data_IF_147276401771
#
_entry.id   IF_147276401771
#
_cell.length_a   1.000
_cell.length_b   1.000
_cell.length_c   1.000
_cell.angle_alpha   90.00
_cell.angle_beta   90.00
_cell.angle_gamma   90.00
#
_symmetry.space_group_name_H-M   'P 1'
#
loop_
_entity.id
_entity.type
_entity.pdbx_description
1 polymer ?
#
# COMPACT_ATOMS: atom_id res chain seq x y z
N UNK A 1 -3.98 -22.57 -6.10
CA UNK A 1 -4.24 -21.77 -5.38
C UNK A 1 -6.10 -21.32 -4.56
N UNK A 2 -5.36 -21.52 -3.68
CA UNK A 2 -6.76 -21.18 -2.84
C UNK A 2 -7.29 -19.56 -2.42
N UNK A 3 -8.42 -18.55 -2.96
CA UNK A 3 -8.29 -17.71 -3.16
C UNK A 3 -9.62 -17.26 -2.15
N UNK A 4 -8.35 -16.75 -1.33
CA UNK A 4 -9.11 -15.90 -0.26
C UNK A 4 -9.59 -15.06 -0.23
N UNK A 5 -10.29 -14.54 0.72
CA UNK A 5 -10.94 -13.05 0.15
C UNK A 5 -10.05 -12.03 0.87
N UNK A 6 -9.98 -10.74 0.18
CA UNK A 6 -9.19 -9.46 0.28
C UNK A 6 -9.56 -9.45 1.87
N UNK A 7 -10.76 -9.37 2.80
CA UNK A 7 -10.60 -9.58 3.90
C UNK A 7 -9.76 -10.46 5.00
N UNK A 8 -9.61 -11.59 4.39
CA UNK A 8 -8.54 -12.72 5.12
C UNK A 8 -6.75 -12.65 5.05
N UNK A 9 -7.01 -11.66 3.92
CA UNK A 9 -5.43 -11.66 3.35
C UNK A 9 -5.11 -10.44 4.32
N UNK A 10 -5.90 -9.19 4.70
CA UNK A 10 -5.45 -8.48 5.23
C UNK A 10 -5.47 -8.66 6.94
N UNK A 11 -6.69 -9.38 7.28
CA UNK A 11 -6.38 -10.10 9.05
C UNK A 11 -4.95 -10.74 9.02
N UNK A 12 -4.71 -11.64 7.88
CA UNK A 12 -3.53 -12.32 7.73
C UNK A 12 -2.10 -11.58 7.77
N UNK A 13 -2.43 -10.67 7.63
CA UNK A 13 -0.86 -9.85 6.86
C UNK A 13 -0.46 -8.90 7.91
N UNK A 14 -1.98 -8.47 8.50
CA UNK A 14 -1.79 -7.83 10.16
C UNK A 14 -1.27 -8.46 11.31
N UNK A 15 -1.57 -9.93 11.45
CA UNK A 15 -1.59 -10.65 12.14
C UNK A 15 0.32 -10.80 12.52
N UNK A 16 0.84 -11.03 11.25
CA UNK A 16 2.55 -10.65 11.01
C UNK A 16 2.98 -9.60 11.80
N UNK A 17 1.97 -8.59 11.67
CA UNK A 17 2.75 -7.12 12.13
C UNK A 17 2.53 -6.87 13.76
N UNK A 18 2.26 -8.11 14.25
CA UNK A 18 1.79 -7.94 15.60
C UNK A 18 2.72 -7.05 17.03
N UNK A 19 4.10 -7.71 16.14
CA UNK A 19 5.09 -6.92 17.16
C UNK A 19 5.60 -5.17 16.91
N UNK A 20 4.85 -4.31 15.95
CA UNK A 20 4.96 -3.62 15.49
C UNK A 20 3.67 -2.59 15.76
N UNK A 21 2.47 -3.01 16.55
CA UNK A 21 1.35 -2.39 16.92
C UNK A 21 1.89 -1.25 17.35
N UNK A 22 2.62 -0.98 18.29
CA UNK A 22 2.61 0.07 19.44
C UNK A 22 3.35 1.21 18.73
N UNK A 23 4.70 0.79 17.37
CA UNK A 23 4.86 1.51 16.57
C UNK A 23 4.22 2.49 15.48
N UNK A 24 3.07 1.52 15.19
CA UNK A 24 1.80 2.06 14.23
C UNK A 24 0.58 2.73 15.02
N UNK A 25 0.56 2.40 16.36
CA UNK A 25 -0.02 3.38 16.71
C UNK A 25 0.56 4.70 17.09
N UNK A 26 1.67 5.06 17.41
CA UNK A 26 2.72 5.68 17.34
C UNK A 26 2.77 6.91 16.05
N UNK A 27 2.99 6.36 15.35
CA UNK A 27 2.80 6.48 13.76
C UNK A 27 1.33 7.39 13.65
N UNK A 28 0.05 6.89 13.83
CA UNK A 28 -1.18 7.10 13.10
C UNK A 28 -1.74 8.43 14.24
N UNK A 29 -1.03 8.08 16.33
CA UNK A 29 -1.14 9.74 16.59
C UNK A 29 -0.20 10.85 16.21
N UNK A 30 0.79 10.46 15.68
CA UNK A 30 1.58 11.14 15.41
C UNK A 30 1.13 11.61 13.92
N UNK A 31 0.14 11.27 12.90
CA UNK A 31 -0.02 11.33 11.62
C UNK A 31 -1.53 12.22 11.94
N UNK A 32 -2.40 11.94 13.20
CA UNK A 32 -3.73 12.72 13.29
C UNK A 32 -3.41 14.32 13.55
N UNK A 33 -2.62 14.20 14.76
CA UNK A 33 -1.92 15.48 15.40
C UNK A 33 -1.69 16.46 14.28
N UNK A 34 -0.48 15.23 13.03
CA UNK A 34 -0.35 16.38 12.13
C UNK A 34 -0.54 16.69 10.88
N UNK A 35 -1.78 16.45 10.98
CA UNK A 35 -3.04 16.99 9.68
C UNK A 35 -4.04 17.36 10.61
N UNK A 36 -4.39 17.59 11.91
CA UNK A 36 -5.16 18.24 12.48
C UNK A 36 -4.37 19.94 12.61
N UNK A 37 -2.66 20.16 13.16
CA UNK A 37 -2.26 21.04 12.91
C UNK A 37 -1.81 21.41 12.16
N UNK A 38 -2.08 20.97 10.77
CA UNK A 38 -2.34 21.50 9.49
C UNK A 38 -3.73 22.41 9.19
N UNK A 39 -4.55 21.60 9.18
CA UNK A 39 -5.48 22.11 9.24
C UNK A 39 -6.66 23.14 9.95
N UNK A 40 -6.10 23.18 11.11
CA UNK A 40 -6.09 24.70 12.17
C UNK A 40 -5.25 25.39 12.07
N UNK A 41 -3.93 25.36 10.81
CA UNK A 41 -3.30 26.71 10.90
C UNK A 41 -3.71 27.44 10.06
N UNK A 42 -5.03 26.42 9.14
CA UNK A 42 -5.77 27.94 8.38
C UNK A 42 -6.98 28.19 8.73
N UNK A 43 -7.75 27.47 9.92
CA UNK A 43 -8.97 27.93 10.58
C UNK A 43 -8.03 28.78 11.06
N UNK A 44 -7.37 28.91 11.99
CA UNK A 44 -6.69 29.82 13.27
C UNK A 44 -6.35 31.53 12.14
N UNK A 45 -5.33 31.15 11.13
CA UNK A 45 -5.64 31.98 10.01
C UNK A 45 -7.41 32.81 9.39
N UNK A 46 -8.33 32.19 9.39
CA UNK A 46 -9.80 32.41 9.01
C UNK A 46 -10.02 32.90 10.40
N UNK A 47 -9.60 32.76 11.65
CA UNK A 47 -10.16 33.27 12.87
C UNK A 47 -9.07 35.14 12.92
N UNK A 48 -8.06 34.83 12.59
CA UNK A 48 -7.42 35.96 12.78
C UNK A 48 -7.63 37.17 11.90
N UNK A 49 -8.19 36.70 10.38
CA UNK A 49 -8.80 37.63 9.65
C UNK A 49 -9.87 38.11 10.33
N UNK A 50 -10.85 36.97 10.73
CA UNK A 50 -12.41 37.48 11.81
C UNK A 50 -11.87 38.67 12.69
N UNK A 51 -11.23 38.61 13.41
CA UNK A 51 -10.54 39.21 14.37
C UNK A 51 -9.92 40.83 14.29
N UNK A 52 -9.27 40.91 13.49
CA UNK A 52 -8.83 41.75 11.98
C UNK A 52 -10.00 43.16 11.73
N UNK A 53 -10.86 42.24 11.04
CA UNK A 53 -12.36 42.87 10.74
C UNK A 53 -12.87 43.66 11.69
N UNK A 54 -12.65 42.47 12.71
CA UNK A 54 -13.56 43.12 14.39
C UNK A 54 -12.89 44.21 15.00
N UNK A 55 -11.69 44.76 14.57
CA UNK A 55 -10.87 45.14 15.39
C UNK A 55 -10.56 44.51 16.69
N UNK A 56 -10.32 43.33 17.02
CA UNK A 56 -10.24 42.76 18.36
C UNK A 56 -8.73 42.34 18.07
N UNK A 57 -8.16 41.99 19.68
CA UNK A 57 -7.04 41.07 19.64
C UNK A 57 -6.08 40.08 19.40
N UNK A 58 -5.93 39.74 18.36
CA UNK A 58 -5.04 38.27 18.08
C UNK A 58 -4.38 37.66 18.46
N UNK A 59 -2.92 38.22 19.28
CA UNK A 59 -1.75 38.00 19.03
C UNK A 59 -1.86 36.73 19.84
N UNK A 60 -2.51 36.35 20.53
CA UNK A 60 -2.34 35.08 21.06
C UNK A 60 -2.68 33.82 19.70
N UNK A 61 -3.83 33.85 19.52
CA UNK A 61 -3.58 33.40 18.27
C UNK A 61 -2.51 33.15 16.83
N UNK A 62 -1.64 34.31 16.70
CA UNK A 62 -0.45 34.27 16.00
C UNK A 62 0.32 33.19 16.71
N UNK A 63 0.67 33.24 17.69
CA UNK A 63 1.50 32.68 18.68
C UNK A 63 1.05 31.18 18.04
N UNK A 64 -0.14 30.73 18.38
CA UNK A 64 -0.54 29.39 18.23
C UNK A 64 -0.62 28.92 16.79
N UNK A 65 -0.60 30.29 15.32
CA UNK A 65 -0.74 29.77 14.44
C UNK A 65 0.86 29.16 14.18
N UNK A 66 1.64 30.53 14.79
CA UNK A 66 3.46 29.81 14.46
C UNK A 66 3.66 28.65 15.25
N UNK A 67 2.98 28.18 16.00
CA UNK A 67 3.06 27.01 16.98
C UNK A 67 3.01 25.92 16.26
N UNK A 68 1.48 26.38 15.56
CA UNK A 68 0.95 25.03 14.88
C UNK A 68 2.07 24.67 13.31
N UNK A 69 2.33 25.58 12.91
CA UNK A 69 3.08 25.70 11.61
C UNK A 69 4.94 24.90 12.03
N UNK A 70 5.45 25.17 13.51
CA UNK A 70 6.12 24.49 13.55
C UNK A 70 6.35 23.26 13.97
N UNK A 71 5.02 22.80 14.93
CA UNK A 71 4.83 21.56 15.14
C UNK A 71 4.32 20.49 14.17
N UNK A 72 3.86 21.12 13.07
CA UNK A 72 3.58 20.03 11.64
C UNK A 72 4.66 19.43 11.14
N UNK A 73 5.86 20.40 11.21
CA UNK A 73 6.88 19.90 10.34
C UNK A 73 7.77 18.35 11.30
N UNK A 74 7.44 18.34 12.64
CA UNK A 74 8.26 17.24 13.90
C UNK A 74 7.38 17.00 13.57
N UNK A 75 5.97 16.46 13.53
CA UNK A 75 5.17 15.39 13.89
C UNK A 75 4.64 14.86 12.34
N UNK A 76 4.99 15.24 11.40
CA UNK A 76 5.07 15.02 10.04
C UNK A 76 6.33 13.94 10.10
N UNK A 77 7.51 14.20 10.17
CA UNK A 77 8.92 13.86 10.05
C UNK A 77 8.93 12.44 10.96
N UNK A 78 8.15 12.69 12.37
CA UNK A 78 7.83 11.49 13.38
C UNK A 78 7.28 10.34 12.12
N UNK A 79 5.86 10.90 12.21
CA UNK A 79 5.10 10.17 11.48
C UNK A 79 5.97 9.12 10.61
N UNK A 80 6.44 9.87 9.62
CA UNK A 80 7.21 9.33 8.07
C UNK A 80 8.20 8.42 8.70
N UNK A 81 8.92 8.55 9.61
CA UNK A 81 10.13 8.15 10.65
C UNK A 81 9.64 6.35 10.56
N UNK A 82 8.27 6.83 11.77
CA UNK A 82 8.06 5.24 12.12
C UNK A 82 7.44 5.09 10.84
N UNK A 83 6.76 5.35 9.94
CA UNK A 83 6.01 4.49 8.91
C UNK A 83 7.23 4.18 7.97
N UNK A 84 8.50 4.27 7.55
CA UNK A 84 9.40 3.74 7.28
C UNK A 84 10.42 2.72 7.84
N UNK A 85 10.38 2.85 9.22
CA UNK A 85 10.89 2.00 10.67
C UNK A 85 9.90 0.85 10.71
N UNK A 86 8.72 0.91 10.37
CA UNK A 86 7.73 -0.58 10.29
C UNK A 86 8.34 -1.07 8.59
N UNK A 87 8.20 -0.50 7.88
CA UNK A 87 8.43 -1.16 6.48
C UNK A 87 9.43 -1.60 6.74
N UNK A 88 10.71 -1.03 6.68
CA UNK A 88 12.29 -1.87 6.78
C UNK A 88 12.01 -3.01 7.79
N UNK A 89 11.55 -3.16 8.52
CA UNK A 89 11.77 -3.76 9.88
C UNK A 89 10.73 -5.03 9.39
N UNK A 90 9.40 -4.76 8.96
CA UNK A 90 8.91 -6.05 8.57
C UNK A 90 9.12 -6.53 7.45
N UNK A 91 9.55 -5.81 6.20
CA UNK A 91 10.39 -6.64 4.95
C UNK A 91 11.68 -7.63 5.41
N UNK A 92 12.50 -7.10 6.26
CA UNK A 92 13.54 -7.92 7.07
C UNK A 92 12.90 -9.26 7.62
N UNK A 93 11.58 -8.86 8.63
CA UNK A 93 10.70 -10.18 9.07
C UNK A 93 10.10 -10.81 8.27
N UNK A 94 9.60 -10.56 7.09
CA UNK A 94 8.97 -11.39 6.21
C UNK A 94 9.75 -12.39 5.33
N UNK A 95 11.22 -12.19 4.56
CA UNK A 95 12.33 -12.18 4.10
C UNK A 95 12.59 -13.42 5.15
N UNK A 96 13.24 -13.11 6.23
CA UNK A 96 13.32 -13.83 7.06
C UNK A 96 12.19 -15.45 7.28
N UNK A 97 11.15 -15.00 7.23
CA UNK A 97 9.90 -16.36 7.56
C UNK A 97 9.75 -17.17 6.22
N UNK A 98 10.39 -16.08 5.39
CA UNK A 98 10.01 -16.90 4.10
C UNK A 98 10.86 -17.33 3.53
N UNK A 99 11.85 -17.18 3.84
CA UNK A 99 13.33 -18.08 3.50
C UNK A 99 13.81 -19.25 4.77
N UNK A 100 13.13 -19.06 6.31
CA UNK A 100 13.20 -20.04 6.73
C UNK A 100 11.73 -20.86 6.11
N UNK A 101 10.83 -21.13 5.31
CA UNK A 101 9.74 -21.77 5.09
C UNK A 101 10.68 -22.25 3.39
N UNK A 102 11.19 -21.66 2.89
CA UNK A 102 11.70 -22.49 1.64
C UNK A 102 12.85 -23.04 1.97
N UNK A 103 13.39 -23.05 2.96
CA UNK A 103 14.34 -23.77 3.40
C UNK A 103 13.96 -25.06 4.08
N UNK A 104 13.07 -25.02 4.67
CA UNK A 104 12.21 -26.51 5.48
C UNK A 104 11.30 -27.10 4.06
N UNK A 105 11.01 -26.49 2.76
CA UNK A 105 10.05 -27.50 1.70
C UNK A 105 11.49 -27.86 0.86
N UNK A 106 12.41 -27.68 1.02
CA UNK A 106 13.89 -28.05 -0.32
C UNK A 106 14.36 -29.15 0.55
N UNK A 107 14.45 -30.14 -0.29
CA UNK A 107 14.39 -29.89 -1.52
C UNK A 107 13.17 -30.72 -2.17
N UNK A 108 12.34 -31.14 -2.21
CA UNK A 108 11.40 -32.21 -2.53
C UNK A 108 10.32 -31.17 -2.85
N UNK A 109 9.89 -30.55 -2.39
CA UNK A 109 8.70 -29.07 -3.20
C UNK A 109 9.27 -27.68 -4.05
N UNK A 110 10.74 -27.84 -4.16
CA UNK A 110 11.47 -26.86 -4.61
C UNK A 110 11.71 -27.25 -5.76
N UNK A 111 11.93 -28.89 -5.89
CA UNK A 111 12.67 -29.72 -7.22
C UNK A 111 11.42 -28.89 -8.10
N UNK A 112 11.62 -28.84 -9.46
CA UNK A 112 10.58 -28.35 -10.95
C UNK A 112 10.42 -27.13 -10.66
N UNK A 113 10.41 -26.16 -9.25
CA UNK A 113 10.06 -24.95 -9.51
C UNK A 113 10.78 -23.91 -10.66
N UNK A 114 10.23 -23.10 -10.60
CA UNK A 114 10.72 -21.77 -11.65
C UNK A 114 11.63 -21.19 -10.68
N UNK A 115 12.98 -21.25 -10.56
CA UNK A 115 13.67 -20.60 -9.34
C UNK A 115 13.40 -18.43 -9.64
N UNK A 116 13.01 -18.41 -10.69
CA UNK A 116 13.35 -16.93 -11.02
C UNK A 116 11.63 -16.55 -10.21
N UNK A 117 11.00 -17.36 -10.30
CA UNK A 117 9.52 -16.92 -9.70
C UNK A 117 9.55 -17.22 -8.02
N UNK A 118 10.76 -17.92 -7.59
CA UNK A 118 10.98 -17.98 -6.04
C UNK A 118 11.55 -17.27 -5.70
N UNK A 119 12.84 -16.29 -6.35
CA UNK A 119 13.65 -15.16 -5.97
C UNK A 119 12.89 -13.83 -6.18
N UNK A 120 11.72 -13.96 -7.37
CA UNK A 120 10.42 -12.82 -7.26
C UNK A 120 9.67 -12.42 -6.50
N UNK A 121 9.27 -14.13 -5.65
CA UNK A 121 8.53 -13.89 -4.24
C UNK A 121 9.23 -13.00 -3.39
N UNK A 122 10.85 -13.37 -3.01
CA UNK A 122 11.77 -13.13 -1.94
C UNK A 122 11.79 -11.64 -2.03
N UNK A 123 11.80 -11.16 -3.19
CA UNK A 123 12.30 -9.67 -3.52
C UNK A 123 10.79 -8.80 -3.97
N UNK A 124 10.17 -9.16 -4.78
CA UNK A 124 9.14 -8.19 -5.52
C UNK A 124 8.09 -8.11 -4.84
N UNK A 125 7.92 -9.35 -4.63
CA UNK A 125 6.70 -9.44 -3.94
C UNK A 125 6.08 -9.20 -1.75
N UNK A 126 7.45 -9.02 -1.59
CA UNK A 126 7.82 -8.62 -0.40
C UNK A 126 8.09 -7.34 -0.18
N UNK A 127 8.38 -6.95 -1.29
CA UNK A 127 8.53 -4.96 -1.17
C UNK A 127 7.23 -4.88 -1.26
N UNK A 128 6.18 -5.27 -2.13
CA UNK A 128 4.93 -4.54 -2.33
C UNK A 128 3.92 -4.94 -0.86
N UNK A 129 4.24 -5.68 -0.43
CA UNK A 129 3.57 -5.71 1.08
C UNK A 129 4.59 -4.62 1.96
N UNK A 130 5.10 -3.67 1.65
CA UNK A 130 5.54 -2.72 2.84
C UNK A 130 4.32 -1.96 1.87
N UNK A 131 4.19 -1.16 0.88
CA UNK A 131 2.95 -0.55 0.20
C UNK A 131 2.10 -0.50 1.66
N UNK A 132 1.55 -1.88 1.60
CA UNK A 132 0.32 -2.16 2.71
C UNK A 132 0.29 -1.40 3.84
N UNK A 133 1.68 -2.05 4.60
CA UNK A 133 2.35 -1.34 6.18
C UNK A 133 2.21 -0.32 6.08
N UNK A 134 3.20 0.69 5.63
CA UNK A 134 3.47 2.60 5.33
C UNK A 134 2.49 3.01 4.77
N UNK A 135 1.86 2.54 3.73
CA UNK A 135 1.30 3.32 3.06
C UNK A 135 -0.35 3.34 2.77
N UNK A 136 -0.75 2.17 3.58
CA UNK A 136 -2.14 1.88 3.59
C UNK A 136 -2.53 1.73 5.06
N UNK A 137 -2.22 1.61 5.73
CA UNK A 137 -2.26 0.97 6.95
C UNK A 137 -2.90 2.59 7.65
N UNK A 138 -1.98 2.76 8.05
CA UNK A 138 -1.45 4.22 8.82
C UNK A 138 -2.31 5.26 8.17
N UNK A 139 -2.36 5.99 6.97
CA UNK A 139 -3.52 6.87 5.90
C UNK A 139 -4.95 6.11 6.05
N UNK A 140 -5.10 5.35 6.25
CA UNK A 140 -6.41 4.82 6.20
C UNK A 140 -6.80 4.95 7.77
N UNK A 141 -6.26 4.81 8.48
CA UNK A 141 -6.65 5.01 10.33
C UNK A 141 -6.48 6.86 10.30
N UNK A 142 -5.69 7.42 10.09
CA UNK A 142 -5.40 8.73 10.05
C UNK A 142 -6.66 9.71 9.31
N UNK A 143 -6.86 8.96 7.98
CA UNK A 143 -7.81 9.76 7.28
C UNK A 143 -9.24 9.30 8.08
N UNK A 144 -9.48 8.65 8.59
CA UNK A 144 -11.00 8.10 9.27
C UNK A 144 -11.09 8.68 10.65
N UNK A 145 -9.68 9.05 11.16
CA UNK A 145 -9.59 9.26 12.99
C UNK A 145 -9.63 11.22 12.52
N UNK A 146 -8.83 12.01 11.43
CA UNK A 146 -9.73 12.94 11.09
C UNK A 146 -10.78 13.29 10.50
N UNK A 147 -11.66 12.69 10.09
CA UNK A 147 -12.87 13.14 9.21
C UNK A 147 -13.36 12.79 10.36
N UNK A 148 -13.61 12.29 10.58
CA UNK A 148 -14.75 12.02 12.61
C UNK A 148 -14.44 13.10 13.27
N UNK A 149 -13.18 13.44 13.95
CA UNK A 149 -12.64 15.07 14.10
C UNK A 149 -13.39 16.02 13.63
N UNK A 150 -12.84 16.33 12.38
CA UNK A 150 -13.55 17.08 11.51
C UNK A 150 -15.48 17.48 11.82
N UNK A 151 -15.97 16.56 11.53
CA UNK A 151 -17.38 16.05 11.22
C UNK A 151 -17.93 16.92 12.77
N UNK A 152 -17.37 16.44 13.30
CA UNK A 152 -17.54 16.54 15.03
C UNK A 152 -17.54 18.24 15.30
N UNK A 153 -16.54 19.10 14.88
CA UNK A 153 -15.83 20.13 14.99
C UNK A 153 -16.64 20.65 13.72
N UNK A 154 -16.80 21.01 12.50
CA UNK A 154 -18.13 21.45 11.52
C UNK A 154 -19.19 21.62 12.53
N UNK A 155 -19.96 20.31 12.70
CA UNK A 155 -21.34 19.96 13.27
C UNK A 155 -21.10 20.68 14.65
N UNK A 156 -20.54 21.25 15.33
CA UNK A 156 -20.27 22.30 16.81
C UNK A 156 -21.12 23.33 16.08
N UNK A 157 -21.17 23.80 14.82
CA UNK A 157 -21.32 25.19 14.01
C UNK A 157 -22.82 25.01 13.67
N UNK A 158 -23.33 23.97 13.38
CA UNK A 158 -24.46 23.54 13.23
C UNK A 158 -24.65 21.91 12.43
N UNK A 159 -25.07 21.25 12.89
CA UNK A 159 -25.93 19.96 12.68
C UNK A 159 -25.55 19.82 10.90
N UNK A 160 -26.74 20.60 10.11
CA UNK A 160 -26.63 20.32 8.61
C UNK A 160 -25.18 20.18 8.32
N UNK A 161 -24.57 21.20 8.89
CA UNK A 161 -22.89 21.67 8.21
C UNK A 161 -22.39 20.06 8.57
N UNK A 162 -22.08 19.48 9.75
CA UNK A 162 -21.13 18.29 9.89
C UNK A 162 -22.14 16.98 8.79
N UNK A 163 -23.27 16.73 8.90
CA UNK A 163 -23.66 16.10 7.53
C UNK A 163 -23.20 16.13 6.54
N UNK A 164 -23.44 17.86 5.67
CA UNK A 164 -22.57 18.05 4.60
C UNK A 164 -21.18 17.39 4.77
N UNK A 165 -20.54 17.92 5.67
CA UNK A 165 -18.69 17.17 5.65
C UNK A 165 -19.03 15.48 5.86
N UNK A 166 -19.76 14.79 6.38
CA UNK A 166 -19.81 13.88 6.26
C UNK A 166 -20.03 13.05 4.99
N UNK A 167 -21.06 13.43 4.13
CA UNK A 167 -21.36 13.36 2.88
C UNK A 167 -20.21 13.32 2.21
N UNK A 168 -19.04 14.62 2.61
CA UNK A 168 -17.87 14.92 1.45
C UNK A 168 -17.25 13.65 1.77
N UNK A 169 -16.85 13.60 2.95
CA UNK A 169 -15.39 12.73 3.08
C UNK A 169 -15.67 10.92 2.82
N UNK A 170 -17.03 10.65 2.84
CA UNK A 170 -17.68 9.10 2.29
C UNK A 170 -17.51 9.09 1.19
N UNK A 171 -18.03 10.11 0.58
CA UNK A 171 -18.02 10.32 -1.30
C UNK A 171 -16.31 10.35 -1.80
N UNK A 172 -16.05 11.27 -1.11
CA UNK A 172 -14.13 11.21 -1.43
C UNK A 172 -13.56 9.97 -1.55
N UNK A 173 -13.57 9.92 0.30
CA UNK A 173 -12.57 8.48 1.08
C UNK A 173 -13.22 7.21 0.53
N UNK A 174 -14.00 6.92 0.07
CA UNK A 174 -14.67 5.66 -0.05
C UNK A 174 -15.20 5.50 -1.30
N UNK A 175 -16.40 6.54 -2.05
CA UNK A 175 -17.25 5.78 -3.17
C UNK A 175 -16.32 6.31 -4.56
N UNK A 176 -15.18 7.25 -4.48
CA UNK A 176 -14.55 7.68 -5.66
C UNK A 176 -13.27 6.19 -5.59
N UNK A 177 -12.37 6.20 -4.37
CA UNK A 177 -11.82 4.78 -4.55
C UNK A 177 -11.82 3.59 -4.78
N UNK A 178 -13.48 3.23 -4.34
CA UNK A 178 -13.81 1.64 -4.76
C UNK A 178 -14.01 1.88 -6.47
N UNK A 179 -14.86 3.03 -6.80
CA UNK A 179 -15.05 3.23 -8.46
C UNK A 179 -13.46 3.00 -9.02
N UNK A 180 -12.52 3.74 -8.35
CA UNK A 180 -11.06 4.09 -8.93
C UNK A 180 -10.75 2.68 -9.41
N UNK A 181 -10.61 1.66 -7.46
CA UNK A 181 -9.91 0.26 -7.88
C UNK A 181 -10.99 -0.69 -8.52
N UNK A 182 -12.34 -0.64 -8.99
CA UNK A 182 -12.65 -1.81 -10.07
C UNK A 182 -12.31 -1.55 -11.42
N UNK A 183 -12.20 -0.14 -12.39
CA UNK A 183 -11.88 0.23 -13.34
C UNK A 183 -10.33 0.17 -13.60
N UNK A 184 -9.05 0.18 -12.85
CA UNK A 184 -8.02 0.50 -12.87
C UNK A 184 -7.01 -0.73 -12.36
N UNK A 185 -7.65 -1.68 -11.32
CA UNK A 185 -6.88 -3.21 -10.83
C UNK A 185 -6.49 -4.01 -12.20
N UNK A 186 -7.38 -4.36 -12.91
CA UNK A 186 -7.01 -5.10 -14.15
C UNK A 186 -5.70 -4.52 -14.97
N UNK A 187 -6.24 -3.52 -15.42
CA UNK A 187 -5.04 -2.13 -16.34
C UNK A 187 -3.94 -2.69 -15.65
N UNK A 188 -3.66 -2.24 -14.46
CA UNK A 188 -2.48 -2.48 -13.93
C UNK A 188 -1.45 -3.79 -13.27
N UNK A 189 -2.26 -4.84 -13.72
CA UNK A 189 -1.73 -6.23 -13.18
C UNK A 189 -1.59 -6.77 -14.81
N UNK A 190 -2.59 -6.24 -15.56
CA UNK A 190 -2.07 -6.37 -17.27
C UNK A 190 -0.53 -5.50 -17.65
N UNK A 191 -0.76 -4.28 -17.50
CA UNK A 191 1.05 -3.73 -17.64
C UNK A 191 1.84 -4.51 -16.67
N UNK A 192 1.65 -4.87 -15.60
CA UNK A 192 2.46 -5.36 -15.24
C UNK A 192 3.50 -6.68 -15.49
N UNK A 193 2.17 -7.71 -15.60
CA UNK A 193 2.75 -8.94 -16.66
C UNK A 193 3.32 -8.74 -17.70
N UNK A 194 3.25 -7.50 -19.08
CA UNK A 194 3.50 -7.31 -20.29
C UNK A 194 5.08 -7.06 -19.64
N UNK A 195 5.51 -6.12 -18.50
CA UNK A 195 6.32 -5.56 -18.37
C UNK A 195 7.50 -6.46 -17.58
N UNK A 196 7.21 -7.53 -17.14
CA UNK A 196 7.95 -8.66 -16.37
C UNK A 196 8.27 -9.65 -18.00
N UNK A 197 7.13 -9.43 -18.93
CA UNK A 197 7.46 -10.58 -20.01
C UNK A 197 8.21 -9.45 -21.03
N UNK A 198 8.48 -8.27 -21.04
CA UNK A 198 9.15 -7.16 -21.74
C UNK A 198 10.54 -7.33 -20.91
N UNK A 199 10.54 -7.02 -19.52
CA UNK A 199 12.00 -7.47 -19.01
C UNK A 199 12.86 -8.70 -19.64
N UNK A 200 11.56 -9.99 -19.13
CA UNK A 200 12.57 -11.09 -19.34
C UNK A 200 13.00 -11.53 -20.95
N UNK A 201 12.00 -10.64 -22.30
CA UNK A 201 12.91 -10.60 -23.35
C UNK A 201 13.91 -10.02 -23.70
N UNK A 202 14.09 -8.93 -23.45
CA UNK A 202 15.07 -7.92 -23.13
C UNK A 202 16.39 -8.64 -22.55
N UNK A 203 16.41 -9.21 -20.89
CA UNK A 203 17.21 -10.14 -20.48
C UNK A 203 17.95 -11.35 -21.25
N UNK A 204 17.26 -12.05 -21.85
CA UNK A 204 17.26 -12.97 -22.73
C UNK A 204 17.91 -12.24 -24.16
N UNK A 205 17.51 -11.20 -24.70
CA UNK A 205 18.54 -10.64 -25.12
C UNK A 205 19.82 -10.17 -25.49
N UNK A 206 20.13 -10.05 -24.14
CA UNK A 206 21.01 -9.55 -23.93
C UNK A 206 21.76 -10.97 -23.51
N UNK A 207 21.63 -12.08 -23.17
CA UNK A 207 22.02 -13.15 -22.06
C UNK A 207 22.59 -13.77 -24.09
N UNK A 208 21.69 -13.77 -24.84
CA UNK A 208 21.76 -14.54 -26.35
C UNK A 208 22.64 -13.22 -27.49
N UNK A 209 23.22 -12.09 -27.05
CA UNK A 209 23.64 -11.40 -27.52
C UNK A 209 24.70 -11.63 -28.77
N UNK A 210 25.56 -12.97 -28.27
CA UNK A 210 26.52 -13.56 -28.72
C UNK A 210 25.97 -14.29 -30.03
N UNK A 211 24.42 -14.74 -30.07
CA UNK A 211 24.08 -15.67 -30.96
C UNK A 211 23.29 -14.88 -32.11
N UNK A 212 22.72 -13.94 -31.42
CA UNK A 212 22.26 -13.00 -31.91
C UNK A 212 23.02 -12.34 -33.66
N UNK A 213 23.91 -11.88 -32.84
CA UNK A 213 24.86 -11.26 -33.38
C UNK A 213 25.53 -12.28 -34.95
N UNK A 214 25.64 -13.48 -34.18
CA UNK A 214 26.24 -14.81 -35.33
C UNK A 214 25.35 -15.04 -36.34
N UNK A 215 23.65 -14.59 -36.20
CA UNK A 215 23.12 -15.02 -37.30
C UNK A 215 22.52 -13.47 -37.74
N UNK A 216 23.03 -12.50 -37.63
CA UNK A 216 22.85 -11.32 -38.16
C UNK A 216 21.38 -10.81 -38.13
N UNK A 217 20.73 -11.26 -37.15
CA UNK A 217 19.21 -10.63 -36.34
C UNK A 217 19.32 -9.68 -35.53
N UNK A 218 20.29 -8.93 -35.30
CA UNK A 218 20.30 -7.54 -34.27
C UNK A 218 19.23 -6.69 -34.41
N UNK A 219 19.10 -6.22 -35.91
CA UNK A 219 18.23 -5.39 -36.28
C UNK A 219 16.69 -6.02 -36.36
N UNK A 220 16.80 -7.00 -36.40
CA UNK A 220 14.84 -7.61 -35.98
C UNK A 220 14.38 -8.09 -34.68
N UNK A 221 15.75 -8.21 -34.02
CA UNK A 221 15.30 -7.80 -32.69
C UNK A 221 15.16 -6.90 -31.74
N UNK A 222 15.88 -6.13 -32.41
CA UNK A 222 15.76 -4.20 -32.10
C UNK A 222 14.57 -3.84 -32.28
N UNK A 223 14.16 -4.38 -33.92
CA UNK A 223 12.78 -3.72 -33.93
C UNK A 223 11.76 -4.38 -33.22
N UNK A 224 11.73 -5.66 -32.93
CA UNK A 224 10.38 -6.21 -31.77
C UNK A 224 10.80 -6.06 -30.31
N UNK A 225 11.44 -5.46 -29.88
CA UNK A 225 12.10 -4.58 -28.58
C UNK A 225 11.53 -3.15 -28.91
N UNK A 226 11.60 -2.92 -29.58
CA UNK A 226 10.76 -1.39 -29.78
C UNK A 226 9.51 -1.62 -30.07
N UNK A 227 9.04 -2.10 -30.96
CA UNK A 227 7.57 -2.65 -30.84
C UNK A 227 6.82 -3.11 -29.25
N UNK A 228 7.21 -3.90 -28.49
CA UNK A 228 7.01 -4.10 -27.69
C UNK A 228 7.12 -3.15 -26.54
N UNK A 229 7.68 -2.14 -26.31
CA UNK A 229 8.46 -0.85 -25.54
C UNK A 229 6.98 0.11 -26.08
N UNK A 230 6.72 0.21 -27.12
CA UNK A 230 5.39 1.34 -27.85
C UNK A 230 4.52 0.75 -27.07
N UNK A 231 4.49 -0.46 -27.29
CA UNK A 231 2.91 -1.22 -26.42
C UNK A 231 2.76 -0.62 -24.74
N UNK A 232 3.97 -1.36 -24.15
CA UNK A 232 3.90 -0.79 -22.93
C UNK A 232 3.99 0.80 -22.74
N UNK A 233 4.25 1.98 -23.21
CA UNK A 233 4.12 3.01 -23.43
C UNK A 233 2.77 3.49 -23.44
N UNK A 234 2.22 2.88 -24.42
CA UNK A 234 0.37 2.70 -24.78
C UNK A 234 -0.26 2.45 -23.32
N UNK A 235 -0.39 1.04 -22.96
CA UNK A 235 -0.65 0.91 -21.52
C UNK A 235 -0.22 1.72 -20.52
N UNK A 236 1.00 2.12 -20.49
CA UNK A 236 1.31 3.35 -18.84
C UNK A 236 0.37 4.66 -19.33
N UNK A 237 0.46 4.86 -20.64
CA UNK A 237 -0.25 5.87 -21.05
C UNK A 237 -1.93 5.85 -20.45
N UNK A 238 -2.45 5.31 -21.12
CA UNK A 238 -4.10 4.92 -20.66
C UNK A 238 -4.10 4.99 -19.32
N UNK A 239 -2.99 4.27 -18.13
CA UNK A 239 -3.47 3.97 -16.98
C UNK A 239 -2.92 5.75 -16.21
N UNK A 240 -2.19 6.74 -17.01
CA UNK A 240 -1.67 7.77 -16.33
C UNK A 240 -3.20 8.46 -16.55
N UNK A 241 -3.55 8.46 -17.87
CA UNK A 241 -4.79 9.37 -17.98
C UNK A 241 -6.19 8.91 -17.07
N UNK A 242 -5.88 7.71 -16.93
CA UNK A 242 -7.18 7.03 -16.07
C UNK A 242 -6.89 8.12 -14.27
N UNK A 243 -5.72 7.60 -14.25
CA UNK A 243 -5.48 8.37 -13.03
C UNK A 243 -5.50 9.89 -12.69
N UNK A 244 -5.34 10.42 -13.83
CA UNK A 244 -5.52 11.93 -14.11
C UNK A 244 -6.76 12.30 -13.85
N UNK A 245 -7.88 11.85 -15.05
CA UNK A 245 -9.08 11.97 -14.52
C UNK A 245 -9.58 11.33 -13.18
N UNK A 246 -9.11 10.69 -12.34
CA UNK A 246 -10.00 10.44 -11.28
C UNK A 246 -9.31 11.58 -10.81
N UNK A 247 -8.01 12.15 -10.62
CA UNK A 247 -7.84 13.43 -9.86
C UNK A 247 -8.27 14.33 -9.66
N UNK A 248 -8.26 14.19 -11.04
CA UNK A 248 -9.24 15.67 -11.84
C UNK A 248 -10.66 15.46 -10.92
N UNK A 249 -11.50 14.68 -11.15
CA UNK A 249 -12.60 14.20 -10.28
C UNK A 249 -12.83 14.48 -8.85
N UNK A 250 -11.62 14.02 -8.60
CA UNK A 250 -11.47 14.62 -6.86
C UNK A 250 -11.53 15.72 -6.58
N UNK A 251 -10.64 16.36 -7.48
CA UNK A 251 -10.44 18.02 -6.96
C UNK A 251 -11.81 19.05 -7.34
N UNK A 252 -12.75 18.45 -8.75
CA UNK A 252 -14.03 19.01 -8.79
C UNK A 252 -15.04 19.04 -7.83
N UNK A 253 -14.92 17.78 -7.04
CA UNK A 253 -15.96 17.21 -5.63
C UNK A 253 -15.40 17.61 -4.94
N UNK A 254 -13.93 17.87 -4.23
CA UNK A 254 -13.61 18.98 -3.10
C UNK A 254 -13.89 20.63 -3.67
N UNK A 255 -13.91 20.83 -4.97
CA UNK A 255 -14.61 22.15 -4.87
C UNK A 255 -15.73 22.60 -4.84
N UNK A 256 -16.48 21.46 -5.29
CA UNK A 256 -18.11 21.18 -5.08
C UNK A 256 -18.76 21.67 -3.87
N UNK A 257 -17.81 20.48 -2.84
CA UNK A 257 -18.33 20.44 -1.61
C UNK A 257 -18.31 21.77 -0.68
N UNK A 258 -17.13 22.29 -0.67
CA UNK A 258 -16.34 23.30 -0.47
C UNK A 258 -17.63 24.54 -1.28
N UNK A 259 -18.00 24.64 -1.98
CA UNK A 259 -18.94 25.54 -2.38
C UNK A 259 -20.31 25.55 -1.75
N UNK A 260 -20.88 24.06 -1.96
CA UNK A 260 -22.33 23.88 -1.12
C UNK A 260 -21.53 23.91 0.41
N UNK A 261 -20.76 23.52 0.82
CA UNK A 261 -20.66 24.02 2.23
C UNK A 261 -20.88 25.77 2.72
N UNK A 262 -20.33 26.95 1.86
CA UNK A 262 -20.52 27.84 2.05
C UNK A 262 -21.67 28.18 1.44
N UNK A 263 -22.69 27.77 0.63
CA UNK A 263 -23.98 28.51 0.40
C UNK A 263 -25.09 27.71 1.29
N UNK A 264 -24.77 26.62 2.19
CA UNK A 264 -25.61 26.23 2.86
C UNK A 264 -25.23 26.71 4.75
N UNK A 265 -23.65 27.14 4.49
CA UNK A 265 -23.36 28.28 5.93
C UNK A 265 -24.36 29.68 5.50
N UNK A 266 -24.16 30.03 4.39
CA UNK A 266 -24.93 31.73 4.41
C UNK A 266 -26.71 31.38 4.31
N UNK A 267 -27.10 30.30 4.08
CA UNK A 267 -28.20 30.21 3.95
C UNK A 267 -28.40 30.17 5.35
N UNK A 268 -28.19 29.31 6.04
CA UNK A 268 -28.40 29.27 7.79
C UNK A 268 -27.87 30.06 8.25
N UNK A 269 -26.86 31.27 8.11
CA UNK A 269 -26.73 32.16 8.89
C UNK A 269 -27.86 33.36 8.26
N UNK A 270 -28.73 33.32 7.12
CA UNK A 270 -29.55 34.34 6.54
C UNK A 270 -30.93 33.87 7.69
N UNK A 271 -30.60 32.48 7.82
CA UNK A 271 -31.93 32.30 8.83
C UNK A 271 -32.04 32.46 10.88
N UNK A 272 -30.56 33.41 10.95
CA UNK A 272 -30.26 33.45 11.98
C UNK A 272 -29.76 32.68 12.69
N UNK A 273 -29.61 31.00 12.19
CA UNK A 273 -29.09 29.97 13.09
C UNK A 273 -27.56 30.00 13.68
N UNK A 274 -27.27 30.37 12.56
CA UNK A 274 -25.55 30.46 12.73
C UNK A 274 -24.99 32.09 12.93
N UNK A 275 -23.66 32.42 12.93
CA UNK A 275 -22.86 33.73 12.72
C UNK A 275 -22.11 33.22 11.67
N UNK A 276 -22.00 34.65 10.87
CA UNK A 276 -21.18 34.51 9.63
C UNK A 276 -20.06 33.94 10.17
N UNK A 277 -18.87 34.09 11.01
CA UNK A 277 -17.78 33.29 11.76
C UNK A 277 -18.01 31.83 11.56
N UNK A 278 -19.41 31.47 12.02
CA UNK A 278 -19.51 29.93 11.62
C UNK A 278 -19.46 29.48 9.86
N UNK A 279 -19.74 30.97 9.18
CA UNK A 279 -20.13 29.90 7.72
C UNK A 279 -18.93 29.96 7.27
N UNK A 280 -17.47 31.07 7.28
CA UNK A 280 -16.19 30.72 7.18
C UNK A 280 -15.46 30.16 7.74
N UNK A 281 -15.64 29.92 8.78
CA UNK A 281 -14.63 28.85 9.71
C UNK A 281 -15.17 27.67 9.18
N UNK A 282 -16.53 27.23 8.99
CA UNK A 282 -16.72 25.71 8.56
C UNK A 282 -16.12 25.92 7.19
N UNK A 283 -16.64 26.74 5.99
CA UNK A 283 -16.24 26.14 5.00
C UNK A 283 -14.56 25.93 4.88
N UNK A 284 -13.79 26.96 5.51
CA UNK A 284 -12.43 26.92 5.75
C UNK A 284 -11.99 25.30 6.27
N UNK A 285 -12.46 25.44 7.09
CA UNK A 285 -12.09 23.62 7.82
C UNK A 285 -12.40 22.88 6.92
N UNK A 286 -13.81 22.73 6.42
CA UNK A 286 -13.47 21.47 5.29
C UNK A 286 -12.63 21.40 4.30
N UNK A 287 -12.43 22.77 3.58
CA UNK A 287 -11.72 23.25 2.62
C UNK A 287 -10.18 22.55 2.96
N UNK A 288 -9.79 22.78 3.88
CA UNK A 288 -8.32 22.32 4.57
C UNK A 288 -7.89 20.76 5.07
N UNK A 289 -9.22 19.65 5.11
CA UNK A 289 -9.52 18.82 5.98
C UNK A 289 -9.51 17.71 4.77
N UNK A 290 -9.68 17.71 3.73
CA UNK A 290 -9.66 16.64 2.26
C UNK A 290 -8.10 16.20 2.65
N UNK A 291 -6.86 16.47 2.80
CA UNK A 291 -5.62 16.32 2.54
C UNK A 291 -5.89 14.42 2.69
N UNK A 292 -6.05 14.11 4.04
CA UNK A 292 -6.25 12.58 4.23
C UNK A 292 -6.63 11.93 3.57
N UNK A 293 -7.98 12.14 3.69
CA UNK A 293 -8.92 11.46 2.28
C UNK A 293 -8.46 11.41 0.97
N UNK A 294 -8.12 12.44 0.20
CA UNK A 294 -7.57 12.19 -1.02
C UNK A 294 -6.44 11.27 -0.90
N UNK A 295 -5.66 11.29 0.19
CA UNK A 295 -4.54 10.18 0.21
C UNK A 295 -4.97 8.77 -0.36
N UNK A 296 -6.13 8.71 0.12
CA UNK A 296 -6.60 7.18 0.26
C UNK A 296 -7.07 7.14 -1.49
N UNK A 297 -7.62 7.84 -2.33
CA UNK A 297 -7.83 7.45 -3.76
C UNK A 297 -6.37 7.43 -4.48
N UNK A 298 -5.22 7.43 -3.98
CA UNK A 298 -4.27 6.79 -4.82
C UNK A 298 -3.93 5.94 -4.74
N UNK A 299 -4.26 5.12 -3.13
CA UNK A 299 -4.00 3.93 -2.66
C UNK A 299 -4.86 2.59 -3.21
N UNK A 300 -6.11 2.85 -4.00
CA UNK A 300 -6.61 2.14 -4.52
C UNK A 300 -6.44 1.14 -5.35
N UNK A 301 -5.01 1.59 -6.88
CA UNK A 301 -4.80 0.86 -7.36
C UNK A 301 -3.64 -0.19 -7.15
N UNK A 302 -2.95 0.53 -6.10
CA UNK A 302 -1.64 -0.25 -5.41
C UNK A 302 -2.19 -1.74 -4.73
N UNK A 303 -3.31 -1.63 -3.61
CA UNK A 303 -3.87 -2.64 -3.09
C UNK A 303 -4.16 -4.11 -3.89
N UNK A 304 -4.92 -3.74 -4.81
CA UNK A 304 -5.31 -5.06 -5.65
C UNK A 304 -3.64 -5.13 -6.05
N UNK A 305 -2.26 -5.22 -6.29
CA UNK A 305 -1.09 -5.67 -6.85
C UNK A 305 -0.41 -6.41 -5.45
N UNK A 306 -1.13 -5.48 -4.08
CA UNK A 306 -0.18 -5.67 -3.28
C UNK A 306 -1.29 -6.99 -2.56
N UNK A 307 -2.58 -7.30 -2.60
CA UNK A 307 -3.20 -8.46 -2.34
C UNK A 307 -2.99 -9.70 -3.14
N UNK A 308 -2.69 -9.41 -4.51
CA UNK A 308 -1.88 -10.63 -5.19
C UNK A 308 -0.92 -11.30 -4.63
N UNK A 309 0.41 -10.07 -4.66
CA UNK A 309 1.96 -10.60 -3.81
C UNK A 309 0.90 -11.21 -2.26
N UNK A 310 0.75 -10.49 -1.80
CA UNK A 310 0.38 -10.97 0.10
C UNK A 310 -0.16 -12.53 -0.16
N UNK A 311 -1.16 -12.53 -1.14
CA UNK A 311 -1.43 -14.40 -1.58
C UNK A 311 -0.79 -15.12 -1.85
N UNK A 312 -0.12 -14.67 -2.59
CA UNK A 312 1.64 -15.42 -3.28
C UNK A 312 2.29 -15.98 -1.82
N UNK A 313 2.82 -14.73 -1.11
CA UNK A 313 3.50 -15.29 0.34
C UNK A 313 2.66 -16.07 1.23
N UNK A 314 1.60 -15.77 1.40
CA UNK A 314 0.50 -16.71 2.35
C UNK A 314 0.35 -17.99 1.75
N UNK A 315 0.24 -18.83 0.52
CA UNK A 315 0.51 -19.63 0.07
C UNK A 315 1.42 -20.55 0.16
N UNK A 316 2.51 -19.69 0.18
CA UNK A 316 3.63 -20.28 0.12
C UNK A 316 4.11 -20.96 1.94
N UNK A 317 3.72 -19.66 2.71
CA UNK A 317 4.10 -19.69 4.23
C UNK A 317 2.58 -21.07 4.07
N UNK A 318 1.66 -21.46 4.11
CA UNK A 318 0.88 -22.41 4.22
C UNK A 318 1.25 -23.75 3.33
N UNK A 319 2.53 -24.13 2.46
CA UNK A 319 2.90 -25.21 2.23
C UNK A 319 3.32 -25.92 3.23
N UNK A 320 3.03 -27.15 3.18
CA UNK A 320 3.43 -28.53 4.32
C UNK A 320 4.66 -28.83 3.53
N UNK A 321 5.61 -29.15 4.48
CA UNK A 321 6.95 -29.98 3.74
C UNK A 321 6.32 -31.37 3.47
N UNK A 322 6.90 -32.02 2.62
CA UNK A 322 6.75 -33.43 2.35
C UNK A 322 7.30 -34.36 3.57
N UNK A 323 9.13 -33.95 3.85
CA UNK A 323 9.62 -34.68 5.26
C UNK A 323 9.43 -34.04 6.30
N UNK A 324 9.04 -34.75 6.45
CA UNK A 324 9.02 -34.60 8.39
C UNK A 324 10.57 -34.41 9.32
N UNK A 325 10.87 -33.79 10.05
CA UNK A 325 12.23 -33.38 10.88
C UNK A 325 11.99 -34.17 12.08
N UNK A 326 12.55 -35.35 11.79
CA UNK A 326 13.37 -36.10 12.98
C UNK A 326 14.05 -35.45 14.03
N UNK A 327 12.71 -35.25 15.24
CA UNK A 327 13.63 -34.54 16.69
C UNK A 327 13.95 -36.07 17.39
N UNK A 328 13.47 -36.51 17.53
CA UNK A 328 13.67 -37.56 18.54
C UNK A 328 14.55 -38.89 17.95
N UNK A 329 15.36 -38.90 17.25
CA UNK A 329 16.25 -39.92 15.94
C UNK A 329 17.01 -40.44 16.99
N UNK A 330 17.40 -41.81 16.64
CA UNK A 330 18.01 -42.66 17.37
C UNK A 330 19.26 -42.47 17.17
N UNK A 331 20.18 -42.22 18.46
CA UNK A 331 21.92 -41.44 18.08
C UNK A 331 22.58 -42.94 18.06
N UNK A 332 23.29 -43.13 17.48
CA UNK A 332 24.27 -44.34 17.35
C UNK A 332 25.80 -43.91 17.09
N UNK A 333 26.34 -45.05 16.93
CA UNK A 333 27.98 -44.76 16.60
C UNK A 333 27.98 -44.31 14.98
N UNK A 334 28.37 -43.51 14.46
CA UNK A 334 28.82 -43.43 12.67
C UNK A 334 29.81 -44.88 13.01
N UNK A 335 29.30 -45.80 11.91
CA UNK A 335 30.21 -47.07 11.26
C UNK A 335 29.46 -47.01 10.12
N UNK A 336 29.73 -48.29 9.62
CA UNK A 336 29.56 -48.73 7.99
C UNK A 336 28.24 -48.45 7.73
N UNK A 337 27.89 -47.96 6.53
CA UNK A 337 26.50 -47.70 6.20
C UNK A 337 26.66 -48.65 5.01
N UNK A 338 25.52 -49.18 5.21
CA UNK A 338 25.02 -50.10 3.78
C UNK A 338 24.12 -49.83 3.10
N UNK A 339 23.57 -49.70 2.10
CA UNK A 339 22.39 -49.15 1.09
C UNK A 339 22.34 -50.23 0.67
N UNK A 340 20.70 -50.99 0.22
CA UNK A 340 20.74 -52.02 -0.12
C UNK A 340 19.32 -52.12 -0.44
N UNK A 341 19.27 -52.25 -2.74
CA UNK A 341 18.17 -52.09 -2.63
C UNK A 341 17.47 -50.61 -3.11
N UNK A 342 17.95 -49.61 -2.36
CA UNK A 342 17.66 -48.29 -2.05
C UNK A 342 16.48 -47.81 -3.18
N UNK A 343 15.35 -47.44 -3.29
CA UNK A 343 14.26 -46.40 -4.28
C UNK A 343 13.78 -45.86 -3.77
N UNK A 344 13.94 -44.25 -4.05
CA UNK A 344 13.38 -43.41 -3.84
C UNK A 344 12.46 -42.58 -4.96
N UNK A 345 11.62 -42.16 -4.55
CA UNK A 345 10.45 -40.93 -5.81
C UNK A 345 10.02 -39.91 -5.26
N UNK A 346 10.04 -38.87 -5.94
CA UNK A 346 9.19 -37.63 -5.69
C UNK A 346 8.21 -37.74 -6.56
N UNK A 347 6.86 -37.86 -5.63
CA UNK A 347 5.55 -37.85 -6.09
C UNK A 347 5.42 -38.90 -7.34
N UNK A 348 5.32 -38.72 -8.86
CA UNK A 348 5.54 -39.42 -10.25
C UNK A 348 7.23 -39.88 -10.56
N UNK A 349 8.28 -38.93 -10.59
CA UNK A 349 9.40 -39.20 -10.79
C UNK A 349 10.29 -39.94 -9.82
N UNK A 350 10.75 -41.09 -10.18
CA UNK A 350 11.76 -41.97 -9.49
C UNK A 350 12.97 -41.53 -9.48
N UNK A 351 13.84 -41.15 -8.99
CA UNK A 351 15.04 -40.26 -8.54
C UNK A 351 16.28 -41.12 -8.37
N UNK A 352 15.71 -42.41 -7.71
CA UNK A 352 16.80 -43.37 -6.99
C UNK A 352 16.17 -44.54 -7.60
N UNK A 353 16.41 -45.79 -8.37
CA UNK A 353 16.15 -46.98 -8.17
C UNK A 353 17.02 -48.20 -8.19
N UNK A 354 16.69 -48.67 -7.16
CA UNK A 354 17.96 -50.04 -6.85
C UNK A 354 18.80 -49.61 -6.61
N UNK A 355 19.51 -48.91 -6.01
CA UNK A 355 20.75 -48.02 -5.19
C UNK A 355 21.16 -49.23 -4.16
N UNK A 356 22.33 -49.74 -4.61
CA UNK A 356 23.42 -50.44 -3.86
C UNK A 356 24.44 -49.79 -3.65
N UNK A 357 25.26 -49.61 -2.44
CA UNK A 357 26.18 -48.52 -2.05
C UNK A 357 26.67 -48.71 -0.30
N UNK A 358 27.92 -49.29 -0.22
CA UNK A 358 28.43 -49.21 1.03
C UNK A 358 29.42 -48.53 1.19
N UNK A 359 29.19 -47.58 2.37
CA UNK A 359 30.13 -46.58 2.94
C UNK A 359 30.47 -47.02 4.03
N UNK A 360 32.20 -47.27 3.84
CA UNK A 360 33.19 -47.42 5.27
C UNK A 360 33.21 -46.22 6.30
#
# INVERSE_FOLDING_TARGET
MQKRSNLKVVISLIALVKSMLLIMLGAIILGVIGYLAAIFLTVIAGEIMIKVIKHETFTSLLYLLIACGILRGFLRYGEQWCNHFIAFKLLAMIRDIVFAKLRKLAPAKLDGKDQGNLVAMITSDVELLEVFYAHTISPVMIALIVSIIMIIYIGYYHFALGLLASTAYLFIGVIIPLIVGKKSGNMGLNYRNDYGKYTSYVLESVHGLRIIDQFSRGNKRLKEIDKKSELLNEQNKELKDLEGQYRMIGDICVSLFSLAMFILGYYLYRQGSIEFNGVLISTIALMASFGPVLALSSLAHNLVITFASGNRVLDLLAEEPQVETVINGYQGNLGTIEINNLSFKYEAETILDKINLSID
#
